data_IF_731433233933
#
_entry.id   IF_731433233933
#
_cell.length_a   1.000
_cell.length_b   1.000
_cell.length_c   1.000
_cell.angle_alpha   90.00
_cell.angle_beta   90.00
_cell.angle_gamma   90.00
#
_symmetry.space_group_name_H-M   'P 1'
#
loop_
_entity.id
_entity.type
_entity.pdbx_description
1 polymer ?
#
# COMPACT_ATOMS: atom_id res chain seq x y z
N UNK A 1 13.83 -55.51 20.09
CA UNK A 1 13.03 -54.33 20.90
C UNK A 1 13.62 -53.08 20.79
N UNK A 2 14.37 -52.48 19.51
CA UNK A 2 14.95 -51.21 19.33
C UNK A 2 14.24 -51.04 18.39
N UNK A 3 13.63 -52.07 17.44
CA UNK A 3 13.16 -51.53 15.97
C UNK A 3 11.44 -51.31 15.77
N UNK A 4 11.27 -51.17 16.69
CA UNK A 4 9.60 -51.12 16.93
C UNK A 4 9.27 -49.62 17.03
N UNK A 5 9.99 -49.17 17.73
CA UNK A 5 9.62 -47.52 18.19
C UNK A 5 9.68 -46.53 17.30
N UNK A 6 10.20 -47.03 16.42
CA UNK A 6 10.77 -45.88 15.63
C UNK A 6 9.62 -45.86 14.10
N UNK A 7 9.19 -46.87 13.68
CA UNK A 7 7.53 -46.64 12.69
C UNK A 7 6.67 -45.89 13.22
N UNK A 8 6.12 -46.11 14.62
CA UNK A 8 4.85 -45.58 15.24
C UNK A 8 4.82 -44.17 15.26
N UNK A 9 6.49 -43.18 15.27
CA UNK A 9 6.26 -41.79 14.95
C UNK A 9 6.21 -41.18 13.71
N UNK A 10 6.17 -42.14 12.94
CA UNK A 10 6.17 -41.35 11.14
C UNK A 10 4.40 -41.29 10.85
N UNK A 11 3.52 -42.22 11.43
CA UNK A 11 1.83 -42.08 11.42
C UNK A 11 1.18 -41.14 11.85
N UNK A 12 1.63 -39.99 12.16
CA UNK A 12 0.67 -39.23 12.99
C UNK A 12 0.80 -37.36 12.21
N UNK A 13 1.85 -37.63 10.74
CA UNK A 13 1.46 -36.32 10.29
C UNK A 13 0.49 -35.90 9.54
N UNK A 14 -0.28 -36.88 8.84
CA UNK A 14 -0.95 -36.64 7.59
C UNK A 14 -2.78 -36.55 7.72
N UNK A 15 -2.96 -36.23 8.84
CA UNK A 15 -4.25 -36.03 9.37
C UNK A 15 -4.97 -34.64 9.14
N UNK A 16 -4.51 -33.56 8.58
CA UNK A 16 -4.83 -32.10 8.55
C UNK A 16 -4.47 -31.48 7.12
N UNK A 17 -5.17 -32.02 6.00
CA UNK A 17 -5.16 -31.19 4.54
C UNK A 17 -6.56 -31.28 4.59
N UNK A 18 -7.49 -29.72 4.77
CA UNK A 18 -8.88 -29.61 4.53
C UNK A 18 -8.56 -29.49 2.85
N UNK A 19 -9.37 -30.38 2.57
CA UNK A 19 -10.16 -30.63 0.83
C UNK A 19 -10.94 -28.70 0.96
N UNK A 20 -9.98 -28.69 0.03
CA UNK A 20 -10.82 -27.00 -0.23
C UNK A 20 -11.98 -27.54 -1.80
N UNK A 21 -12.74 -26.94 -1.74
CA UNK A 21 -14.22 -27.21 -2.46
C UNK A 21 -14.15 -26.86 -3.82
N UNK A 22 -13.80 -27.44 -4.52
CA UNK A 22 -14.05 -27.03 -6.03
C UNK A 22 -15.01 -25.72 -6.11
N UNK A 23 -14.77 -25.02 -6.45
CA UNK A 23 -16.13 -23.77 -6.65
C UNK A 23 -16.21 -23.73 -8.12
N UNK A 24 -15.92 -24.33 -8.90
CA UNK A 24 -16.36 -24.66 -10.52
C UNK A 24 -16.84 -25.19 -11.16
N UNK A 25 -17.71 -26.03 -10.48
CA UNK A 25 -19.23 -26.95 -10.67
C UNK A 25 -20.12 -26.11 -10.85
N UNK A 26 -20.43 -25.35 -11.95
CA UNK A 26 -21.49 -24.47 -12.74
C UNK A 26 -21.18 -23.83 -13.64
N UNK A 27 -20.33 -23.93 -14.73
CA UNK A 27 -20.28 -23.32 -15.86
C UNK A 27 -20.11 -24.84 -16.82
N UNK A 28 -21.49 -25.19 -17.05
CA UNK A 28 -22.34 -26.04 -17.80
C UNK A 28 -23.14 -25.03 -19.14
N UNK A 29 -22.55 -24.70 -19.82
CA UNK A 29 -22.81 -24.16 -21.12
C UNK A 29 -24.35 -24.73 -21.47
N UNK A 30 -25.43 -24.08 -20.99
CA UNK A 30 -26.84 -24.28 -22.07
C UNK A 30 -27.73 -23.07 -22.01
N UNK A 31 -27.79 -22.74 -22.79
CA UNK A 31 -29.26 -22.09 -23.43
C UNK A 31 -29.57 -20.43 -22.52
N UNK A 32 -29.80 -19.63 -23.33
CA UNK A 32 -30.91 -18.62 -23.35
C UNK A 32 -31.05 -17.15 -22.46
N UNK A 33 -29.78 -15.94 -23.12
CA UNK A 33 -30.33 -15.06 -23.11
C UNK A 33 -28.86 -13.97 -23.49
N UNK A 34 -29.10 -13.80 -25.03
CA UNK A 34 -27.84 -13.14 -25.57
C UNK A 34 -27.76 -12.16 -24.70
N UNK A 35 -26.67 -11.39 -24.13
CA UNK A 35 -26.36 -9.89 -23.73
C UNK A 35 -26.13 -9.27 -25.08
N UNK A 36 -27.05 -7.91 -24.59
CA UNK A 36 -26.98 -7.18 -26.00
C UNK A 36 -25.60 -6.86 -26.61
N UNK A 37 -25.54 -7.22 -28.29
CA UNK A 37 -24.57 -7.43 -28.86
C UNK A 37 -24.06 -5.29 -28.32
N UNK A 38 -22.53 -5.35 -28.20
CA UNK A 38 -22.01 -4.20 -27.60
C UNK A 38 -22.64 -2.68 -29.25
N UNK A 39 -23.18 -1.92 -28.70
CA UNK A 39 -23.32 -0.80 -29.54
C UNK A 39 -22.34 -0.22 -30.42
N UNK A 40 -22.26 -0.41 -31.58
CA UNK A 40 -22.17 -0.13 -32.67
C UNK A 40 -21.04 1.11 -32.02
N UNK A 41 -19.69 1.34 -31.56
CA UNK A 41 -18.99 2.70 -31.76
C UNK A 41 -19.04 3.25 -32.98
N UNK A 42 -19.38 3.86 -33.45
CA UNK A 42 -19.20 4.91 -34.57
C UNK A 42 -17.92 5.28 -34.61
N UNK A 43 -16.69 4.81 -35.46
CA UNK A 43 -15.38 5.20 -35.78
C UNK A 43 -15.60 6.37 -35.72
N UNK A 44 -16.10 7.88 -35.32
CA UNK A 44 -15.97 9.23 -36.08
C UNK A 44 -14.83 9.43 -35.85
N UNK A 45 -14.25 10.32 -36.77
CA UNK A 45 -12.84 11.00 -36.33
C UNK A 45 -13.14 12.07 -35.57
N UNK A 46 -11.84 11.95 -34.97
CA UNK A 46 -12.17 13.41 -33.51
C UNK A 46 -12.42 14.09 -34.53
N UNK A 47 -13.06 15.50 -34.04
CA UNK A 47 -13.36 16.82 -34.47
C UNK A 47 -12.14 17.55 -33.73
N UNK A 48 -11.84 18.79 -34.38
CA UNK A 48 -10.72 19.52 -34.13
C UNK A 48 -10.67 19.47 -32.63
N UNK A 49 -11.58 20.06 -32.22
CA UNK A 49 -11.91 20.01 -30.44
C UNK A 49 -11.53 19.06 -29.80
N UNK A 50 -11.58 17.62 -30.16
CA UNK A 50 -11.76 16.30 -29.52
C UNK A 50 -9.96 15.76 -29.84
N UNK A 51 -9.22 16.25 -31.05
CA UNK A 51 -8.32 16.37 -30.74
C UNK A 51 -6.94 16.88 -30.21
N UNK A 52 -8.10 18.34 -29.61
CA UNK A 52 -6.99 19.52 -28.91
C UNK A 52 -6.77 18.90 -27.52
N UNK A 53 -7.93 18.24 -26.77
CA UNK A 53 -8.43 17.60 -25.47
C UNK A 53 -7.41 16.60 -25.79
N UNK A 54 -7.15 15.62 -26.64
CA UNK A 54 -6.00 14.65 -26.69
C UNK A 54 -4.97 14.81 -26.70
N UNK A 55 -4.22 16.23 -27.27
CA UNK A 55 -2.86 16.43 -27.23
C UNK A 55 -2.58 17.29 -26.17
N UNK A 56 -3.75 18.16 -25.38
CA UNK A 56 -3.55 18.34 -23.78
C UNK A 56 -3.34 17.09 -22.97
N UNK A 57 -4.25 16.18 -22.99
CA UNK A 57 -3.98 15.31 -22.26
C UNK A 57 -3.22 14.56 -22.67
N UNK A 58 -2.44 14.61 -23.06
CA UNK A 58 -0.76 13.50 -24.23
C UNK A 58 0.44 14.08 -23.38
N UNK A 59 0.21 15.88 -23.65
CA UNK A 59 1.25 16.21 -22.90
C UNK A 59 1.18 16.98 -21.63
N UNK A 60 0.23 16.54 -20.70
CA UNK A 60 -0.09 16.38 -19.30
C UNK A 60 0.51 15.50 -18.96
N UNK A 61 0.12 13.72 -19.65
CA UNK A 61 0.53 12.81 -19.04
C UNK A 61 2.30 12.70 -19.78
N UNK A 62 2.76 13.49 -20.07
CA UNK A 62 4.20 13.01 -20.51
C UNK A 62 4.61 12.22 -21.62
N UNK A 63 3.50 11.62 -22.48
CA UNK A 63 3.50 10.63 -24.15
C UNK A 63 4.23 11.20 -24.66
N UNK A 64 5.02 12.63 -25.04
CA UNK A 64 5.40 12.45 -26.29
C UNK A 64 6.83 12.34 -26.31
N UNK A 65 7.22 11.66 -25.74
CA UNK A 65 8.58 11.07 -26.91
C UNK A 65 8.15 10.38 -27.65
N UNK A 66 9.31 9.95 -28.74
CA UNK A 66 9.83 9.38 -29.82
C UNK A 66 8.97 7.97 -30.37
N UNK A 67 7.94 7.76 -30.62
CA UNK A 67 7.59 6.20 -31.26
C UNK A 67 7.38 6.44 -32.60
N UNK A 68 8.71 6.99 -33.66
CA UNK A 68 9.21 6.32 -34.75
C UNK A 68 9.56 4.94 -35.02
N UNK A 69 9.17 4.43 -35.67
CA UNK A 69 9.49 3.30 -36.75
C UNK A 69 9.24 1.40 -35.41
N UNK A 70 8.40 0.81 -35.90
CA UNK A 70 8.56 -0.05 -37.17
C UNK A 70 7.84 -1.68 -37.14
N UNK A 71 7.00 -1.40 -37.60
CA UNK A 71 6.59 -3.29 -38.12
C UNK A 71 5.55 -2.96 -39.19
N UNK A 72 5.82 -2.65 -40.80
CA UNK A 72 5.07 -2.88 -42.18
C UNK A 72 4.29 -4.43 -41.35
N UNK A 73 3.45 -5.09 -41.01
CA UNK A 73 2.98 -6.87 -41.58
C UNK A 73 1.85 -6.96 -42.54
N UNK A 74 1.69 -6.78 -43.47
CA UNK A 74 1.06 -6.96 -44.69
C UNK A 74 -0.15 -8.47 -43.85
N UNK A 75 -1.21 -8.01 -43.50
CA UNK A 75 -2.61 -9.37 -43.72
C UNK A 75 -3.51 -9.05 -44.05
N UNK A 76 -3.80 -9.73 -45.30
CA UNK A 76 -5.01 -9.66 -46.07
C UNK A 76 -6.60 -9.43 -46.32
N UNK A 77 -7.02 -9.12 -46.91
CA UNK A 77 -9.04 -8.20 -46.51
C UNK A 77 -9.18 -9.67 -46.57
N UNK A 78 -10.14 -9.59 -45.31
CA UNK A 78 -11.11 -10.73 -45.76
C UNK A 78 -12.85 -9.99 -46.28
N UNK A 79 -12.47 -8.90 -47.51
CA UNK A 79 -13.81 -8.87 -48.31
C UNK A 79 -14.32 -9.50 -48.98
N UNK A 80 -15.01 -10.87 -48.02
CA UNK A 80 -15.34 -11.95 -49.01
C UNK A 80 -16.40 -12.73 -47.79
N UNK A 81 -17.45 -11.27 -47.26
CA UNK A 81 -18.78 -11.92 -47.32
C UNK A 81 -19.72 -11.14 -47.62
N UNK A 82 -19.88 -10.31 -48.24
CA UNK A 82 -20.71 -9.43 -48.64
C UNK A 82 -22.07 -9.87 -49.62
N UNK A 83 -22.93 -10.32 -49.15
CA UNK A 83 -24.48 -10.92 -49.55
C UNK A 83 -25.26 -9.65 -49.28
N UNK A 84 -25.21 -8.68 -50.30
CA UNK A 84 -26.32 -7.82 -50.67
C UNK A 84 -27.23 -8.18 -50.51
N UNK A 85 -28.02 -7.68 -49.70
CA UNK A 85 -29.88 -7.43 -49.36
C UNK A 85 -30.20 -6.40 -48.86
N UNK A 86 -30.52 -5.28 -49.85
CA UNK A 86 -31.25 -4.51 -49.86
C UNK A 86 -32.84 -4.63 -49.12
N UNK A 87 -33.35 -4.69 -47.85
CA UNK A 87 -34.44 -4.27 -47.89
C UNK A 87 -35.04 -3.56 -46.81
N UNK A 88 -35.88 -2.35 -47.11
CA UNK A 88 -35.99 -1.10 -46.13
C UNK A 88 -37.32 -1.73 -45.09
N UNK A 89 -36.73 -1.44 -44.01
CA UNK A 89 -37.97 -1.10 -43.28
C UNK A 89 -37.79 -0.10 -42.09
N UNK A 90 -38.76 0.77 -42.18
CA UNK A 90 -39.18 2.05 -40.75
C UNK A 90 -38.84 1.51 -40.00
N UNK A 91 -38.55 3.17 -39.00
CA UNK A 91 -38.38 2.84 -37.04
C UNK A 91 -39.54 2.96 -36.78
N UNK A 92 -40.36 1.66 -36.27
CA UNK A 92 -41.47 1.77 -34.91
C UNK A 92 -40.76 2.16 -34.07
N UNK A 93 -41.62 3.45 -33.46
CA UNK A 93 -41.19 4.18 -32.40
C UNK A 93 -41.57 3.08 -30.97
N UNK A 94 -40.67 2.79 -29.93
CA UNK A 94 -40.66 1.55 -29.22
C UNK A 94 -40.97 2.46 -27.66
N UNK A 95 -42.08 2.69 -27.53
CA UNK A 95 -43.07 3.19 -26.17
C UNK A 95 -42.34 2.59 -25.02
N UNK A 96 -42.17 3.55 -24.41
CA UNK A 96 -41.35 3.44 -22.77
C UNK A 96 -42.64 2.49 -21.91
N UNK A 97 -42.07 1.27 -21.58
CA UNK A 97 -42.75 0.33 -20.91
C UNK A 97 -43.22 0.54 -19.26
N UNK A 98 -44.26 0.92 -18.65
CA UNK A 98 -44.19 1.33 -17.31
C UNK A 98 -44.57 0.42 -16.64
N UNK A 99 -43.51 0.51 -15.53
CA UNK A 99 -42.98 -0.47 -14.63
C UNK A 99 -43.97 -0.61 -13.73
N UNK A 100 -44.51 -1.88 -14.09
CA UNK A 100 -45.66 -2.65 -13.01
C UNK A 100 -44.97 -4.05 -12.37
N UNK A 101 -44.89 -3.60 -10.37
CA UNK A 101 -44.13 -4.31 -9.71
C UNK A 101 -44.95 -5.51 -9.60
N UNK A 102 -43.86 -6.41 -9.82
CA UNK A 102 -43.76 -8.05 -9.75
C UNK A 102 -44.19 -8.39 -8.35
N UNK A 103 -45.41 -8.57 -7.59
CA UNK A 103 -45.87 -8.97 -6.29
C UNK A 103 -45.09 -10.25 -6.24
N UNK A 104 -44.38 -10.01 -5.31
CA UNK A 104 -43.62 -11.34 -4.50
C UNK A 104 -42.17 -10.99 -3.94
N UNK A 105 -42.66 -10.57 -2.41
CA UNK A 105 -41.42 -10.01 -1.71
C UNK A 105 -40.90 -8.82 -1.82
N UNK A 106 -41.29 -7.54 -1.36
CA UNK A 106 -40.77 -6.83 -1.73
C UNK A 106 -39.19 -6.07 -1.95
N UNK A 107 -38.51 -6.67 -2.76
CA UNK A 107 -37.12 -6.01 -2.75
C UNK A 107 -37.44 -4.53 -2.48
N UNK A 108 -36.64 -4.38 -1.51
CA UNK A 108 -36.28 -2.98 -0.68
C UNK A 108 -36.38 -0.97 -1.72
N UNK A 109 -37.10 -0.80 -1.77
CA UNK A 109 -37.28 0.27 -3.07
C UNK A 109 -35.74 1.38 -3.37
N UNK A 110 -34.84 1.24 -2.46
CA UNK A 110 -34.01 1.89 -2.54
C UNK A 110 -33.06 2.16 -3.81
N UNK A 111 -33.54 1.36 -4.77
CA UNK A 111 -32.97 0.93 -6.22
C UNK A 111 -34.16 1.94 -7.42
N UNK A 112 -35.47 2.63 -6.92
CA UNK A 112 -36.36 2.83 -7.22
C UNK A 112 -36.40 4.55 -7.31
N UNK A 113 -35.77 5.25 -8.37
CA UNK A 113 -35.43 6.62 -8.45
C UNK A 113 -37.04 7.28 -7.84
N UNK A 114 -38.18 6.80 -8.32
CA UNK A 114 -39.01 7.57 -8.26
C UNK A 114 -39.43 7.26 -6.76
N UNK A 115 -39.17 6.43 -6.32
CA UNK A 115 -39.58 6.41 -5.01
C UNK A 115 -38.79 6.80 -3.63
N UNK A 116 -37.34 6.93 -4.31
CA UNK A 116 -36.68 7.71 -3.32
C UNK A 116 -36.52 9.47 -3.77
N UNK A 117 -36.60 9.88 -5.22
CA UNK A 117 -36.90 11.41 -5.70
C UNK A 117 -38.54 11.69 -4.43
N UNK A 118 -39.39 11.18 -4.33
CA UNK A 118 -40.38 11.10 -3.10
C UNK A 118 -39.69 11.75 -1.80
N UNK A 119 -39.34 10.51 -1.24
CA UNK A 119 -38.64 11.00 0.19
C UNK A 119 -37.35 11.50 0.43
N UNK A 120 -36.82 11.47 -0.52
CA UNK A 120 -35.28 12.52 -0.35
C UNK A 120 -35.73 14.24 -1.22
N UNK A 121 -35.48 14.86 -0.51
CA UNK A 121 -35.48 16.09 -1.12
C UNK A 121 -34.15 16.84 -1.49
N UNK A 122 -34.55 17.83 -1.74
CA UNK A 122 -32.94 18.75 -1.43
C UNK A 122 -33.18 19.67 -0.70
N UNK A 123 -34.11 19.94 0.48
CA UNK A 123 -34.08 20.13 1.99
C UNK A 123 -33.53 19.03 2.47
N UNK A 124 -33.94 18.23 2.46
CA UNK A 124 -33.24 16.88 3.56
C UNK A 124 -32.15 17.39 3.60
N UNK A 125 -31.50 16.72 2.13
CA UNK A 125 -30.06 16.50 1.71
C UNK A 125 -29.28 17.90 2.39
N UNK A 126 -29.46 18.96 2.17
CA UNK A 126 -29.22 20.02 2.70
C UNK A 126 -28.98 20.56 4.87
N UNK A 127 -30.06 19.38 4.95
CA UNK A 127 -30.25 19.48 6.48
C UNK A 127 -29.31 18.47 7.13
N UNK A 128 -28.66 17.23 6.78
CA UNK A 128 -28.07 16.42 6.76
C UNK A 128 -26.86 17.05 6.49
N UNK A 129 -26.52 17.34 5.01
CA UNK A 129 -25.21 17.96 5.24
C UNK A 129 -24.94 19.51 6.26
N UNK A 130 -25.56 20.05 6.90
CA UNK A 130 -25.37 20.95 7.54
C UNK A 130 -25.75 20.37 9.19
N UNK A 131 -25.74 19.36 9.70
CA UNK A 131 -25.51 18.49 10.57
C UNK A 131 -24.44 17.87 10.21
N UNK A 132 -23.90 16.91 9.26
CA UNK A 132 -22.53 16.69 9.14
C UNK A 132 -21.02 17.67 8.94
N UNK A 133 -21.64 18.65 9.23
CA UNK A 133 -20.79 19.93 8.80
C UNK A 133 -20.80 20.30 10.45
N UNK A 134 -21.39 20.50 10.94
CA UNK A 134 -21.67 20.81 12.82
C UNK A 134 -21.44 20.19 13.37
N UNK A 135 -21.00 18.64 12.65
CA UNK A 135 -20.16 17.63 13.53
C UNK A 135 -18.29 17.42 13.25
N UNK A 136 -18.24 18.18 12.09
CA UNK A 136 -16.78 18.05 11.43
C UNK A 136 -16.12 18.80 12.18
N UNK A 137 -14.82 18.09 12.92
CA UNK A 137 -13.89 18.74 13.30
C UNK A 137 -12.45 18.97 12.28
N UNK A 138 -11.46 19.88 11.87
CA UNK A 138 -10.55 19.53 11.96
C UNK A 138 -9.51 19.60 12.83
N UNK A 139 -9.12 18.27 12.92
CA UNK A 139 -7.54 18.39 14.01
C UNK A 139 -6.33 19.11 13.15
N UNK A 140 -6.15 20.10 13.61
CA UNK A 140 -4.70 20.57 12.91
C UNK A 140 -3.20 19.43 13.37
N UNK A 141 -2.32 19.01 12.88
CA UNK A 141 -1.64 18.64 13.13
C UNK A 141 -0.62 19.69 14.07
N UNK A 142 -0.62 19.09 15.38
CA UNK A 142 0.09 19.83 16.48
C UNK A 142 1.42 18.56 17.13
N UNK A 143 2.34 20.09 16.75
CA UNK A 143 3.77 19.60 17.58
C UNK A 143 3.75 17.98 18.47
N UNK A 144 4.57 17.08 18.43
CA UNK A 144 4.71 16.88 19.34
C UNK A 144 5.25 17.10 20.59
N UNK A 145 4.78 16.77 21.87
CA UNK A 145 5.16 17.36 22.82
C UNK A 145 6.57 16.94 23.31
N UNK A 146 7.62 17.75 23.25
CA UNK A 146 8.98 17.80 23.79
C UNK A 146 9.09 16.54 24.83
N UNK A 147 10.05 15.96 25.24
CA UNK A 147 9.99 14.73 26.22
C UNK A 147 10.64 15.44 27.32
N UNK A 148 9.71 16.11 28.51
CA UNK A 148 9.93 16.83 29.89
C UNK A 148 10.62 15.53 30.50
N UNK A 149 10.80 14.51 30.68
CA UNK A 149 11.88 13.49 31.42
C UNK A 149 12.78 13.20 30.63
N UNK A 150 13.43 13.32 29.57
CA UNK A 150 14.43 13.08 29.42
C UNK A 150 15.95 13.50 29.37
N UNK A 151 16.26 13.57 30.55
CA UNK A 151 17.55 13.77 31.34
C UNK A 151 18.11 12.91 31.41
N UNK A 152 18.35 11.44 30.83
CA UNK A 152 19.41 10.44 30.03
C UNK A 152 19.75 11.45 28.53
N UNK A 153 21.12 10.57 28.52
CA UNK A 153 21.32 11.49 26.76
C UNK A 153 20.81 10.43 25.99
N UNK A 154 19.94 10.91 25.57
CA UNK A 154 18.76 10.28 23.61
C UNK A 154 20.07 9.71 23.11
N UNK A 155 20.16 8.01 22.90
CA UNK A 155 20.24 7.28 21.96
C UNK A 155 20.30 7.58 20.62
N UNK A 156 18.74 8.04 20.21
CA UNK A 156 18.07 8.42 18.87
C UNK A 156 19.13 9.73 18.60
N UNK A 157 19.43 10.26 19.03
CA UNK A 157 20.36 11.49 18.83
C UNK A 157 21.56 11.21 18.67
N UNK A 158 22.07 10.56 19.71
CA UNK A 158 23.65 9.88 18.63
C UNK A 158 23.52 9.05 17.51
N UNK A 159 22.96 8.04 17.70
CA UNK A 159 22.67 7.30 16.33
C UNK A 159 22.87 8.63 15.04
N UNK A 160 21.94 9.43 15.38
CA UNK A 160 21.78 10.38 14.59
C UNK A 160 22.72 11.44 13.92
N UNK A 161 23.99 11.99 15.29
CA UNK A 161 24.71 12.41 15.33
C UNK A 161 26.25 12.12 14.79
N UNK A 162 26.39 10.53 14.68
CA UNK A 162 27.32 10.06 14.54
C UNK A 162 27.37 9.23 13.12
N UNK A 163 28.30 9.02 12.18
CA UNK A 163 28.06 8.45 10.82
C UNK A 163 29.27 7.24 10.90
N UNK A 164 29.77 6.88 11.88
CA UNK A 164 30.72 6.02 11.85
C UNK A 164 30.06 4.64 11.61
N UNK A 165 31.28 3.56 11.25
CA UNK A 165 30.18 1.79 11.51
C UNK A 165 30.45 1.23 12.52
N UNK A 166 29.71 0.21 13.10
CA UNK A 166 29.96 -0.65 14.12
C UNK A 166 31.42 -1.27 13.95
N UNK A 167 32.26 -1.27 15.08
CA UNK A 167 33.49 -1.58 15.10
C UNK A 167 35.01 -0.82 14.40
N UNK A 168 34.32 0.69 14.55
CA UNK A 168 35.01 1.44 13.54
C UNK A 168 35.87 2.16 14.70
N UNK A 169 36.72 2.38 15.12
CA UNK A 169 37.69 2.64 16.04
C UNK A 169 37.69 4.28 15.89
N UNK A 170 37.47 5.11 16.64
CA UNK A 170 37.26 6.41 16.64
C UNK A 170 38.19 6.86 18.11
N UNK A 171 37.77 6.04 19.15
CA UNK A 171 38.37 6.36 20.50
C UNK A 171 39.88 5.47 20.73
N UNK A 172 41.05 5.52 20.94
CA UNK A 172 41.88 4.33 21.52
C UNK A 172 41.15 4.44 22.86
N UNK A 173 41.51 3.04 23.12
CA UNK A 173 41.28 2.16 23.66
C UNK A 173 42.47 1.80 24.37
N UNK A 174 42.56 1.57 25.62
CA UNK A 174 43.86 0.20 25.60
C UNK A 174 43.69 -0.09 27.42
N UNK A 175 43.08 -1.53 27.62
CA UNK A 175 43.25 -1.88 28.98
C UNK A 175 43.72 -3.48 28.59
N UNK A 176 44.16 -3.77 30.12
CA UNK A 176 44.26 -5.08 30.00
C UNK A 176 43.00 -5.92 30.59
N UNK A 177 42.66 -6.59 29.92
CA UNK A 177 41.33 -7.72 30.34
C UNK A 177 40.14 -7.19 30.08
N UNK A 178 40.49 -6.02 28.82
CA UNK A 178 39.59 -5.29 28.38
C UNK A 178 37.89 -6.20 27.91
N UNK A 179 38.17 -7.45 27.17
CA UNK A 179 37.08 -8.01 26.61
C UNK A 179 36.42 -8.85 27.47
N UNK A 180 36.97 -9.13 28.72
CA UNK A 180 36.23 -9.86 29.95
C UNK A 180 35.72 -9.07 31.10
N UNK A 181 36.02 -7.55 30.89
CA UNK A 181 35.46 -6.52 31.83
C UNK A 181 34.38 -6.21 30.85
N UNK A 182 34.39 -5.83 29.42
CA UNK A 182 33.00 -6.00 28.52
C UNK A 182 32.19 -7.08 28.63
N UNK A 183 32.29 -8.28 28.22
CA UNK A 183 30.96 -9.38 29.10
C UNK A 183 30.30 -9.09 30.18
N UNK A 184 31.06 -9.23 31.49
CA UNK A 184 30.77 -8.88 32.93
C UNK A 184 29.97 -7.60 32.78
N UNK A 185 30.07 -6.32 31.92
CA UNK A 185 29.47 -5.21 32.06
C UNK A 185 28.39 -5.03 31.73
N UNK A 186 28.78 -5.64 30.29
CA UNK A 186 27.63 -5.59 29.39
C UNK A 186 26.00 -6.90 29.95
N UNK A 187 26.26 -8.07 30.48
CA UNK A 187 25.52 -8.40 30.77
C UNK A 187 24.79 -8.12 32.57
N UNK A 188 25.34 -6.66 32.90
CA UNK A 188 24.42 -6.00 33.57
C UNK A 188 23.67 -5.46 33.04
N UNK A 189 22.86 -5.13 31.99
CA UNK A 189 22.11 -4.57 30.96
C UNK A 189 21.01 -5.33 30.54
N UNK A 190 19.68 -5.34 30.30
CA UNK A 190 18.97 -6.49 29.89
C UNK A 190 18.66 -5.70 28.80
N UNK A 191 19.30 -5.30 27.58
CA UNK A 191 19.26 -5.00 26.22
C UNK A 191 20.46 -3.42 26.49
N UNK A 192 20.90 -3.90 25.16
CA UNK A 192 21.90 -3.08 24.31
C UNK A 192 21.48 -1.27 24.25
N UNK A 193 20.37 -1.16 23.92
CA UNK A 193 20.20 0.44 24.14
C UNK A 193 19.92 0.69 25.48
N UNK A 194 19.89 0.25 26.81
CA UNK A 194 20.29 0.34 28.16
C UNK A 194 21.43 0.72 28.36
N UNK A 195 22.33 0.23 27.60
CA UNK A 195 23.88 0.11 28.25
C UNK A 195 24.36 1.40 27.36
N UNK A 196 23.72 1.73 26.04
CA UNK A 196 24.50 2.86 25.28
C UNK A 196 24.35 3.99 25.94
N UNK A 197 22.34 4.51 26.50
CA UNK A 197 22.26 5.82 27.38
C UNK A 197 23.16 5.87 28.52
N UNK A 198 22.99 4.14 29.14
CA UNK A 198 24.41 4.71 30.76
C UNK A 198 25.64 4.64 30.47
N UNK A 199 25.87 4.67 29.57
CA UNK A 199 27.22 4.56 28.56
C UNK A 199 27.52 6.34 28.42
N UNK A 200 26.42 6.83 27.52
CA UNK A 200 26.84 8.15 27.19
C UNK A 200 26.13 9.50 28.55
N UNK A 201 25.61 8.85 29.34
CA UNK A 201 25.28 9.30 30.82
C UNK A 201 26.94 9.13 31.64
N UNK A 202 27.49 8.12 31.59
CA UNK A 202 28.64 8.44 32.35
C UNK A 202 30.14 8.77 31.59
N UNK A 203 29.54 9.37 30.63
CA UNK A 203 30.58 10.59 29.90
C UNK A 203 31.71 9.44 28.47
N UNK A 204 30.89 8.62 28.26
CA UNK A 204 31.21 8.43 26.71
C UNK A 204 30.75 8.79 25.63
N UNK A 205 31.15 9.07 24.19
CA UNK A 205 32.33 8.01 24.04
C UNK A 205 33.42 8.77 24.39
N UNK A 206 34.11 9.77 25.06
CA UNK A 206 35.47 10.19 25.18
C UNK A 206 35.61 9.54 26.49
N UNK A 207 35.13 8.94 27.47
CA UNK A 207 35.47 8.19 28.65
C UNK A 207 34.73 6.82 28.86
N UNK A 208 35.05 5.82 28.38
CA UNK A 208 34.68 4.46 28.54
C UNK A 208 35.12 4.04 29.86
N UNK A 209 34.53 4.67 31.34
CA UNK A 209 34.80 4.43 32.73
C UNK A 209 34.31 3.21 32.66
N UNK A 210 33.14 2.30 32.36
CA UNK A 210 32.17 1.75 32.47
C UNK A 210 32.84 0.47 31.83
N UNK A 211 33.81 0.15 30.82
CA UNK A 211 34.21 -0.75 29.74
C UNK A 211 33.41 -1.59 29.28
N UNK A 212 32.47 -0.19 28.82
CA UNK A 212 31.64 -0.81 27.46
C UNK A 212 31.53 -0.95 26.02
N UNK A 213 32.88 -0.41 25.71
CA UNK A 213 33.05 -0.31 24.24
C UNK A 213 34.33 -0.33 24.36
N UNK A 214 35.40 -1.68 24.03
CA UNK A 214 36.54 -1.91 24.02
C UNK A 214 36.96 -1.65 23.12
N UNK A 215 36.10 -1.51 21.68
CA UNK A 215 37.09 -1.45 20.50
C UNK A 215 37.25 0.11 20.08
N UNK A 216 36.27 0.68 20.92
CA UNK A 216 36.05 2.31 20.67
C UNK A 216 35.37 3.09 20.08
N UNK A 217 34.56 2.22 18.96
CA UNK A 217 33.72 3.03 17.98
C UNK A 217 32.57 3.79 18.71
N UNK A 218 32.33 3.99 19.90
CA UNK A 218 31.96 4.71 20.41
C UNK A 218 29.80 4.50 20.75
N UNK A 219 30.18 3.14 20.17
CA UNK A 219 28.69 2.27 20.98
C UNK A 219 28.62 0.76 21.72
N UNK A 220 28.00 1.49 22.69
CA UNK A 220 28.47 0.25 23.96
C UNK A 220 27.74 -1.05 23.73
N UNK A 221 28.34 -1.85 24.01
CA UNK A 221 27.70 -3.46 24.23
C UNK A 221 27.62 -3.94 22.65
N UNK A 222 26.61 -4.23 22.68
CA UNK A 222 25.98 -4.77 21.34
C UNK A 222 25.02 -3.77 20.41
N UNK A 223 25.14 -2.30 21.12
CA UNK A 223 24.13 -1.66 20.19
C UNK A 223 24.37 -1.41 19.13
N UNK A 224 23.48 -1.17 17.89
CA UNK A 224 23.85 -0.75 16.34
C UNK A 224 22.92 0.66 16.17
N UNK A 225 23.60 1.34 15.45
CA UNK A 225 22.77 2.64 15.32
C UNK A 225 22.24 2.77 14.10
N UNK A 226 22.20 1.56 12.89
CA UNK A 226 21.59 1.12 11.83
C UNK A 226 20.07 1.69 12.07
N UNK A 227 19.45 0.69 12.64
CA UNK A 227 18.52 0.67 12.78
C UNK A 227 17.30 2.66 12.49
N UNK A 228 18.17 3.29 13.68
CA UNK A 228 17.86 4.68 14.27
C UNK A 228 18.10 5.58 12.69
N UNK A 229 19.10 5.23 12.11
CA UNK A 229 19.85 5.74 10.93
C UNK A 229 19.20 5.78 9.65
N UNK A 230 18.28 4.17 9.73
CA UNK A 230 17.11 3.90 8.69
C UNK A 230 15.85 4.57 8.55
N UNK A 231 15.87 4.76 9.65
CA UNK A 231 14.10 5.40 10.16
C UNK A 231 14.19 6.95 9.51
N UNK A 232 15.25 7.76 9.94
CA UNK A 232 15.35 8.72 9.21
C UNK A 232 15.57 8.60 7.90
N UNK A 233 16.09 7.63 7.27
CA UNK A 233 15.98 8.05 5.55
C UNK A 233 14.39 7.65 4.91
N UNK A 234 13.99 6.93 5.66
CA UNK A 234 12.26 6.32 5.41
C UNK A 234 11.42 7.66 5.50
N UNK A 235 11.52 8.61 6.68
CA UNK A 235 11.18 9.23 6.85
C UNK A 235 11.42 10.89 5.71
N UNK A 236 12.62 11.02 5.55
CA UNK A 236 12.88 11.71 4.27
C UNK A 236 12.30 11.36 3.08
N UNK A 237 12.15 10.21 2.63
CA UNK A 237 11.44 9.76 1.38
C UNK A 237 10.03 9.92 1.04
N UNK A 238 9.49 9.63 2.17
CA UNK A 238 8.02 9.99 2.78
C UNK A 238 8.05 11.60 2.28
N UNK A 239 8.58 12.50 3.15
CA UNK A 239 8.68 14.05 2.96
C UNK A 239 8.87 14.16 1.29
N UNK A 240 10.10 13.78 0.45
CA UNK A 240 10.39 14.16 -0.84
C UNK A 240 8.58 13.57 -1.87
N UNK A 241 8.11 12.38 -1.12
CA UNK A 241 7.19 12.13 -1.93
C UNK A 241 5.94 12.65 -1.84
N UNK A 242 5.72 13.06 -0.73
CA UNK A 242 4.46 14.00 -0.71
C UNK A 242 4.69 15.28 -1.05
N UNK A 243 5.97 16.42 -1.32
CA UNK A 243 6.13 17.05 -2.15
C UNK A 243 5.75 17.08 -3.54
N UNK A 244 6.77 16.22 -4.43
CA UNK A 244 6.25 16.01 -5.56
C UNK A 244 5.06 15.63 -6.23
N UNK A 245 4.22 15.86 -5.49
CA UNK A 245 2.68 15.10 -5.99
C UNK A 245 1.79 16.63 -5.98
N UNK A 246 2.34 17.64 -5.19
CA UNK A 246 1.68 18.82 -5.62
C UNK A 246 2.43 19.70 -6.70
#
# INVERSE_FOLDING_TARGET
MRLVAATVSLLTLAACAAQVPDSGAGADDTNGAGLPGAASVESRPLDSEGAAIAAETSAVLGLNGEAAQQQTATGAPMSAMRSDSSLNDEPTEVAVEDGTPVTGAAISDEQNFQAVAERETIQSDAERLAENRAKYVVIEPTDLPQREDGNGASIVKYALATNNAVGEQLYSRSGFNAEARFERNCARYSHSDLAQEAFLDAGGPQSDRMGLDPDGDGFACYWDPAPFRAARQAASNTETADNTAE
#
